data_IF_270403087844
#
_entry.id   IF_270403087844
#
_cell.length_a   1.000
_cell.length_b   1.000
_cell.length_c   1.000
_cell.angle_alpha   90.00
_cell.angle_beta   90.00
_cell.angle_gamma   90.00
#
_symmetry.space_group_name_H-M   'P 1'
#
loop_
_entity.id
_entity.type
_entity.pdbx_description
1 polymer ?
#
# COMPACT_ATOMS: atom_id res chain seq x y z
N UNK A 1 -29.42 -25.92 -15.53
CA UNK A 1 -28.08 -26.75 -15.56
C UNK A 1 -27.26 -25.33 -14.16
N UNK A 2 -26.48 -25.13 -13.51
CA UNK A 2 -25.78 -23.93 -12.99
C UNK A 2 -24.51 -23.80 -14.72
N UNK A 3 -24.62 -22.42 -14.74
CA UNK A 3 -23.65 -22.35 -15.89
C UNK A 3 -21.78 -22.61 -15.42
N UNK A 4 -21.19 -23.13 -16.51
CA UNK A 4 -19.85 -23.57 -15.98
C UNK A 4 -19.64 -22.01 -14.88
N UNK A 5 -18.44 -23.16 -14.22
CA UNK A 5 -17.78 -21.64 -13.32
C UNK A 5 -16.55 -21.11 -14.11
N UNK A 6 -16.79 -19.25 -14.16
CA UNK A 6 -15.87 -18.33 -15.21
C UNK A 6 -14.91 -17.45 -14.23
N UNK A 7 -14.51 -16.78 -14.31
CA UNK A 7 -14.12 -15.50 -13.87
C UNK A 7 -15.02 -14.56 -13.96
N UNK A 8 -16.22 -14.50 -14.54
CA UNK A 8 -17.16 -13.47 -14.44
C UNK A 8 -18.10 -13.97 -13.50
N UNK A 9 -17.94 -15.05 -13.09
CA UNK A 9 -19.33 -15.90 -12.42
C UNK A 9 -19.04 -16.20 -11.29
N UNK A 10 -17.75 -16.70 -10.74
CA UNK A 10 -17.24 -17.10 -10.05
C UNK A 10 -16.61 -16.79 -8.98
N UNK A 11 -15.89 -16.91 -7.76
CA UNK A 11 -14.59 -16.52 -6.99
C UNK A 11 -13.62 -17.28 -7.48
N UNK A 12 -11.99 -16.84 -7.76
CA UNK A 12 -10.99 -17.57 -8.10
C UNK A 12 -10.08 -16.94 -6.86
N UNK A 13 -9.37 -18.24 -6.68
CA UNK A 13 -7.83 -17.90 -5.89
C UNK A 13 -8.23 -17.82 -4.22
N UNK A 14 -7.49 -17.37 -3.07
CA UNK A 14 -8.09 -16.31 -2.28
C UNK A 14 -9.05 -15.83 -2.00
N UNK A 15 -9.90 -14.84 -3.07
CA UNK A 15 -11.40 -14.42 -3.61
C UNK A 15 -12.24 -15.12 -2.88
N UNK A 16 -12.06 -16.77 -2.73
CA UNK A 16 -13.29 -17.39 -1.35
C UNK A 16 -13.25 -17.05 -0.25
N UNK A 17 -12.35 -16.49 0.26
CA UNK A 17 -11.89 -16.69 1.34
C UNK A 17 -12.27 -14.84 2.03
N UNK A 18 -10.92 -14.22 1.10
CA UNK A 18 -12.28 -12.78 1.45
C UNK A 18 -13.24 -12.10 1.18
N UNK A 19 -13.57 -12.14 -0.18
CA UNK A 19 -15.25 -11.98 -0.58
C UNK A 19 -15.93 -12.70 0.76
N UNK A 20 -15.87 -14.20 0.71
CA UNK A 20 -16.59 -14.36 1.86
C UNK A 20 -16.51 -13.86 3.07
N UNK A 21 -15.30 -13.56 3.63
CA UNK A 21 -15.58 -13.17 5.45
C UNK A 21 -15.83 -11.63 4.97
N UNK A 22 -15.57 -10.78 3.72
CA UNK A 22 -15.91 -9.10 3.88
C UNK A 22 -17.62 -9.27 3.67
N UNK A 23 -18.08 -10.56 3.15
CA UNK A 23 -19.43 -10.55 3.20
C UNK A 23 -20.20 -10.80 5.03
N UNK A 24 -19.49 -11.89 5.33
CA UNK A 24 -19.62 -12.37 6.94
C UNK A 24 -19.88 -11.02 7.76
N UNK A 25 -18.63 -9.81 7.68
CA UNK A 25 -18.14 -8.89 8.53
C UNK A 25 -19.53 -8.23 8.57
N UNK A 26 -20.08 -7.95 6.60
CA UNK A 26 -21.35 -6.87 6.79
C UNK A 26 -21.98 -7.56 7.59
N UNK A 27 -22.49 -8.89 7.37
CA UNK A 27 -23.61 -9.41 8.40
C UNK A 27 -23.73 -9.65 9.66
N UNK A 28 -22.03 -8.93 10.02
CA UNK A 28 -22.09 -9.28 11.29
C UNK A 28 -22.02 -10.86 12.11
N UNK A 29 -21.87 -11.89 11.50
CA UNK A 29 -20.99 -12.79 11.79
C UNK A 29 -19.85 -13.29 12.01
N UNK A 30 -19.53 -14.16 12.72
CA UNK A 30 -18.17 -14.85 12.93
C UNK A 30 -17.30 -15.08 11.95
N UNK A 31 -15.93 -14.64 11.51
CA UNK A 31 -15.76 -14.42 10.42
C UNK A 31 -15.22 -15.51 9.39
N UNK A 32 -14.90 -16.18 8.55
CA UNK A 32 -14.55 -17.38 8.38
C UNK A 32 -13.08 -17.38 8.50
N UNK A 33 -12.23 -16.07 7.46
CA UNK A 33 -10.46 -16.53 7.82
C UNK A 33 -10.33 -14.77 8.81
N UNK A 34 -9.81 -15.17 10.00
CA UNK A 34 -9.01 -14.52 10.73
C UNK A 34 -7.59 -14.21 10.96
N UNK A 35 -6.99 -15.05 9.79
CA UNK A 35 -5.56 -15.22 9.87
C UNK A 35 -4.85 -13.40 9.81
N UNK A 36 -5.60 -12.68 9.05
CA UNK A 36 -4.72 -11.85 8.49
C UNK A 36 -6.02 -10.80 9.21
N UNK A 37 -5.35 -9.26 9.56
CA UNK A 37 -6.20 -8.31 10.42
C UNK A 37 -7.43 -7.84 9.50
N UNK A 38 -8.36 -7.58 10.28
CA UNK A 38 -10.13 -6.97 9.51
C UNK A 38 -9.65 -5.68 8.08
N UNK A 39 -9.21 -5.21 8.64
CA UNK A 39 -9.28 -3.76 7.36
C UNK A 39 -9.08 -4.03 6.40
N UNK A 40 -8.33 -4.68 5.48
CA UNK A 40 -8.20 -4.99 4.26
C UNK A 40 -9.79 -6.12 3.61
N UNK A 41 -10.36 -7.11 4.65
CA UNK A 41 -11.72 -7.33 4.31
C UNK A 41 -13.25 -6.40 4.30
N UNK A 42 -12.92 -5.33 5.16
CA UNK A 42 -13.64 -4.23 5.40
C UNK A 42 -13.38 -3.08 3.77
N UNK A 43 -12.32 -2.61 3.73
CA UNK A 43 -12.12 -2.38 2.13
C UNK A 43 -13.45 -3.20 1.34
N UNK A 44 -12.99 -4.33 0.91
CA UNK A 44 -13.29 -5.18 0.20
C UNK A 44 -15.10 -5.34 0.11
N UNK A 45 -15.59 -4.67 1.48
CA UNK A 45 -17.18 -5.14 2.14
C UNK A 45 -17.46 -3.60 1.38
N UNK A 46 -16.88 -2.62 1.03
CA UNK A 46 -17.64 -1.23 0.80
C UNK A 46 -17.68 -1.83 -0.94
N UNK A 47 -17.19 -2.14 -1.79
CA UNK A 47 -17.35 -2.70 -2.92
C UNK A 47 -18.23 -3.37 -3.18
N UNK A 48 -18.89 -4.61 -1.88
CA UNK A 48 -19.82 -5.27 -2.31
C UNK A 48 -21.10 -4.68 -1.42
N UNK A 49 -21.10 -3.50 -0.53
CA UNK A 49 -22.29 -2.88 -0.31
C UNK A 49 -22.58 -1.74 -1.83
N UNK A 50 -21.69 -1.44 -2.55
CA UNK A 50 -22.12 -0.63 -3.96
C UNK A 50 -22.72 -1.62 -5.40
N UNK A 51 -21.99 -2.67 -5.14
CA UNK A 51 -22.20 -3.81 -6.46
C UNK A 51 -22.77 -5.33 -5.90
N UNK A 52 -22.94 -5.50 -4.45
CA UNK A 52 -23.61 -6.47 -4.53
C UNK A 52 -22.63 -7.24 -4.47
N UNK A 53 -22.93 -8.61 -3.81
CA UNK A 53 -22.12 -10.43 -3.84
C UNK A 53 -22.18 -10.71 -4.62
N UNK A 54 -21.31 -9.98 -5.64
CA UNK A 54 -20.71 -10.42 -7.34
C UNK A 54 -19.52 -9.82 -7.42
N UNK A 55 -18.98 -10.65 -8.58
CA UNK A 55 -17.08 -10.71 -8.63
C UNK A 55 -17.22 -9.02 -9.56
N UNK A 56 -18.07 -7.94 -9.61
CA UNK A 56 -17.68 -6.64 -9.82
C UNK A 56 -17.27 -5.93 -8.35
N UNK A 57 -18.47 -6.86 -7.22
CA UNK A 57 -18.53 -5.90 -6.00
C UNK A 57 -17.49 -6.52 -5.20
N UNK A 58 -16.91 -7.98 -5.34
CA UNK A 58 -16.14 -8.23 -4.54
C UNK A 58 -14.51 -7.41 -5.09
N UNK A 59 -13.99 -7.61 -6.50
CA UNK A 59 -13.01 -6.78 -7.22
C UNK A 59 -12.81 -5.49 -7.21
N UNK A 60 -13.92 -4.94 -7.48
CA UNK A 60 -13.90 -3.41 -7.89
C UNK A 60 -13.15 -2.86 -6.65
N UNK A 61 -13.32 -2.84 -5.29
CA UNK A 61 -11.97 -1.66 -4.32
C UNK A 61 -10.70 -2.31 -4.70
N UNK A 62 -10.14 -3.89 -5.16
CA UNK A 62 -8.47 -3.99 -5.18
C UNK A 62 -8.18 -3.33 -6.77
N UNK A 63 -9.19 -3.39 -7.69
CA UNK A 63 -9.09 -2.42 -9.35
C UNK A 63 -8.96 -1.46 -8.86
N UNK A 64 -9.72 -0.68 -7.92
CA UNK A 64 -9.43 1.05 -7.49
C UNK A 64 -8.08 1.56 -6.97
N UNK A 65 -7.98 0.32 -6.00
CA UNK A 65 -6.33 0.97 -5.45
C UNK A 65 -4.61 0.11 -6.20
N UNK A 66 -5.40 -0.60 -7.35
CA UNK A 66 -4.49 -0.72 -8.07
C UNK A 66 -4.19 0.65 -8.85
N UNK A 67 -5.20 0.78 -9.84
CA UNK A 67 -5.21 2.33 -10.29
C UNK A 67 -4.81 3.18 -9.86
N UNK A 68 -4.93 3.26 -7.95
CA UNK A 68 -4.15 4.33 -7.53
C UNK A 68 -2.83 4.31 -7.42
N UNK A 69 -1.91 3.00 -7.21
CA UNK A 69 -0.78 3.16 -7.79
C UNK A 69 -0.03 3.85 -8.70
N UNK A 70 -0.68 3.58 -9.71
CA UNK A 70 -0.45 4.53 -11.09
C UNK A 70 0.39 5.78 -10.95
N UNK A 71 -0.43 6.95 -10.38
CA UNK A 71 -0.31 8.57 -10.08
C UNK A 71 0.66 8.10 -8.78
N UNK A 72 1.01 7.30 -7.72
CA UNK A 72 1.10 7.02 -6.69
C UNK A 72 3.43 6.73 -7.47
N UNK A 73 2.94 5.49 -7.97
CA UNK A 73 4.32 5.56 -8.51
C UNK A 73 4.78 6.18 -9.16
N UNK A 74 4.52 7.09 -10.44
CA UNK A 74 4.55 8.37 -11.19
C UNK A 74 5.37 9.39 -10.41
N UNK A 75 4.46 9.86 -8.65
CA UNK A 75 5.19 11.09 -8.06
C UNK A 75 6.33 11.18 -7.27
N UNK A 76 6.28 9.62 -6.56
CA UNK A 76 7.37 8.68 -6.12
C UNK A 76 8.91 9.02 -7.21
N UNK A 77 8.32 8.36 -8.46
CA UNK A 77 9.90 8.35 -9.07
C UNK A 77 10.00 9.61 -9.43
N UNK A 78 9.04 10.67 -9.95
CA UNK A 78 9.57 11.97 -10.31
C UNK A 78 10.12 12.44 -9.06
N UNK A 79 9.96 12.07 -8.00
CA UNK A 79 10.49 13.17 -6.91
C UNK A 79 12.12 12.24 -6.81
N UNK A 80 12.13 10.45 -6.68
CA UNK A 80 13.40 10.15 -6.82
C UNK A 80 14.50 10.30 -7.65
N UNK A 81 14.17 10.59 -8.95
CA UNK A 81 14.92 10.19 -10.28
C UNK A 81 14.96 11.34 -11.31
N UNK A 82 13.90 12.65 -10.70
CA UNK A 82 13.93 13.48 -12.14
C UNK A 82 15.50 14.29 -12.39
N UNK A 83 16.48 14.30 -11.09
CA UNK A 83 17.34 14.99 -11.78
C UNK A 83 18.40 13.89 -12.60
N UNK A 84 18.37 12.40 -13.07
CA UNK A 84 18.73 11.69 -13.63
C UNK A 84 18.12 11.59 -15.00
N UNK A 85 16.73 11.61 -15.05
CA UNK A 85 16.17 11.13 -16.03
C UNK A 85 14.77 11.83 -16.11
N UNK A 86 14.35 12.93 -16.85
CA UNK A 86 13.26 13.45 -17.29
C UNK A 86 11.87 12.85 -17.90
N UNK A 87 12.39 11.50 -17.90
CA UNK A 87 11.35 10.45 -18.14
C UNK A 87 11.25 9.59 -17.73
N UNK A 88 12.10 9.66 -16.79
CA UNK A 88 11.93 8.10 -15.59
C UNK A 88 10.53 7.74 -15.37
N UNK A 89 9.75 8.98 -14.45
CA UNK A 89 8.59 8.21 -13.72
C UNK A 89 7.24 8.21 -15.24
N UNK A 90 7.46 8.73 -15.83
CA UNK A 90 6.54 7.92 -17.32
C UNK A 90 6.76 6.67 -17.57
N UNK A 91 7.91 6.38 -17.78
CA UNK A 91 8.81 4.95 -18.26
C UNK A 91 8.28 4.06 -16.74
N UNK A 92 8.56 4.39 -15.26
CA UNK A 92 7.91 3.53 -14.64
C UNK A 92 6.66 2.88 -14.12
N UNK A 93 6.17 4.37 -14.08
CA UNK A 93 4.34 4.46 -14.46
C UNK A 93 4.11 3.35 -15.05
N UNK A 94 4.43 3.30 -16.62
CA UNK A 94 3.68 2.28 -17.52
C UNK A 94 4.67 1.01 -17.25
N UNK A 95 5.79 0.94 -16.71
CA UNK A 95 6.20 -0.73 -16.40
C UNK A 95 5.46 -1.32 -15.41
N UNK A 96 4.76 -0.41 -14.58
CA UNK A 96 4.02 -0.99 -13.23
C UNK A 96 2.87 -1.36 -13.98
N UNK A 97 2.25 -0.36 -14.97
CA UNK A 97 0.87 -0.56 -15.78
C UNK A 97 1.18 -1.56 -16.66
N UNK A 98 1.65 -2.28 -17.16
CA UNK A 98 1.70 -3.07 -18.10
C UNK A 98 2.69 -4.52 -17.24
N UNK A 99 2.67 -4.80 -15.90
CA UNK A 99 3.70 -5.17 -15.11
C UNK A 99 2.56 -6.49 -14.81
N UNK A 100 2.81 -7.88 -15.45
CA UNK A 100 1.49 -8.94 -15.33
C UNK A 100 1.24 -8.98 -13.55
N UNK A 101 1.85 -8.87 -12.95
CA UNK A 101 1.72 -9.18 -11.33
C UNK A 101 0.95 -8.64 -10.62
N UNK A 102 1.28 -6.85 -10.99
CA UNK A 102 -0.12 -6.13 -10.91
C UNK A 102 -0.84 -5.97 -11.45
N UNK A 103 -1.83 -6.34 -12.59
CA UNK A 103 -2.65 -6.68 -13.66
C UNK A 103 -3.49 -7.81 -12.85
N UNK A 104 -2.83 -8.33 -12.62
CA UNK A 104 -3.71 -10.03 -12.22
C UNK A 104 -4.23 -9.76 -10.63
N UNK A 105 -2.99 -9.63 -9.58
CA UNK A 105 -3.49 -9.46 -8.09
C UNK A 105 -4.20 -7.98 -7.99
N UNK A 106 -4.27 -6.82 -8.62
CA UNK A 106 -5.37 -6.06 -8.65
C UNK A 106 -6.82 -6.55 -9.17
N UNK A 107 -6.82 -7.47 -9.98
CA UNK A 107 -8.01 -7.53 -10.57
C UNK A 107 -9.10 -9.41 -9.70
N UNK A 108 -7.96 -9.07 -8.53
CA UNK A 108 -8.86 -10.70 -8.42
C UNK A 108 -9.10 -9.58 -6.40
N UNK A 109 -9.88 -10.53 -5.66
CA UNK A 109 -10.67 -9.56 -4.56
C UNK A 109 -9.18 -10.17 -3.53
N UNK A 110 -7.82 -10.08 -3.58
CA UNK A 110 -6.75 -10.48 -2.49
C UNK A 110 -6.64 -8.62 -1.76
N UNK A 111 -6.50 -8.87 -0.19
CA UNK A 111 -5.62 -8.05 0.62
C UNK A 111 -4.68 -7.54 0.16
N UNK A 112 -3.58 -7.97 -0.93
CA UNK A 112 -2.61 -7.76 -0.93
C UNK A 112 -2.79 -6.12 -1.43
N UNK A 113 -3.04 -6.20 -2.61
CA UNK A 113 -3.14 -4.84 -3.56
C UNK A 113 -3.33 -3.55 -2.82
N UNK A 114 -4.18 -3.44 -1.21
CA UNK A 114 -4.35 -2.53 -0.34
C UNK A 114 -2.97 -3.08 0.60
N UNK A 115 -2.27 -3.68 1.18
CA UNK A 115 -0.96 -3.50 1.08
C UNK A 115 -0.19 -2.99 0.70
N UNK A 116 0.24 -3.42 -0.98
CA UNK A 116 0.79 -2.68 -1.75
C UNK A 116 1.11 -1.00 -1.80
N UNK A 117 -0.21 -0.75 -1.96
CA UNK A 117 -0.70 0.39 -1.72
C UNK A 117 -0.26 1.09 -0.62
N UNK A 118 -0.66 0.78 0.47
CA UNK A 118 -0.32 1.13 1.80
C UNK A 118 1.26 1.58 1.83
N UNK A 119 2.01 0.59 1.65
CA UNK A 119 3.76 -0.01 1.22
C UNK A 119 4.18 1.46 0.54
N UNK A 120 3.61 1.64 -0.46
CA UNK A 120 4.19 2.99 -1.61
C UNK A 120 3.86 3.97 -1.10
N UNK A 121 2.49 4.29 -0.18
CA UNK A 121 2.27 5.59 0.60
C UNK A 121 3.44 5.45 1.65
N UNK A 122 3.83 4.30 2.43
CA UNK A 122 4.35 4.79 3.52
C UNK A 122 6.53 5.51 2.98
N UNK A 123 6.72 4.64 1.86
CA UNK A 123 7.62 5.23 1.04
C UNK A 123 7.88 6.27 0.23
N UNK A 124 6.32 6.87 -0.38
CA UNK A 124 6.44 8.22 -0.14
C UNK A 124 6.59 9.72 0.59
N UNK A 125 6.06 9.22 1.92
CA UNK A 125 5.67 9.96 2.95
C UNK A 125 7.44 10.14 3.56
N UNK A 126 8.18 9.06 3.78
CA UNK A 126 9.04 9.01 4.36
C UNK A 126 10.21 9.36 3.82
N UNK A 127 10.06 9.34 2.37
CA UNK A 127 11.03 9.99 1.32
C UNK A 127 10.72 12.08 1.54
N UNK A 128 9.67 12.21 1.43
CA UNK A 128 9.31 13.64 1.70
C UNK A 128 9.91 13.77 2.65
N UNK A 129 9.31 13.19 3.90
CA UNK A 129 9.91 13.36 5.11
C UNK A 129 11.37 13.51 4.93
N UNK A 130 12.54 13.26 4.56
CA UNK A 130 13.90 13.06 4.15
C UNK A 130 14.14 14.41 3.28
N UNK A 131 13.80 14.49 2.69
CA UNK A 131 14.13 15.78 1.56
C UNK A 131 13.40 17.35 1.90
N UNK A 132 12.14 16.98 2.16
CA UNK A 132 11.34 18.43 3.21
C UNK A 132 11.72 18.48 4.65
N UNK A 133 12.10 17.53 5.42
CA UNK A 133 12.31 18.15 7.00
C UNK A 133 10.80 17.97 7.57
N UNK A 134 9.96 17.89 6.95
CA UNK A 134 8.28 18.36 7.82
C UNK A 134 7.75 17.38 8.35
N UNK A 135 7.67 17.58 9.67
CA UNK A 135 7.20 16.40 10.77
C UNK A 135 5.56 15.79 9.86
N UNK A 136 4.80 16.65 9.35
CA UNK A 136 3.88 16.00 8.63
C UNK A 136 3.71 14.52 7.79
N UNK A 137 4.93 14.62 7.27
CA UNK A 137 5.61 13.58 6.09
C UNK A 137 5.61 12.66 7.29
N UNK A 138 6.47 12.72 8.35
CA UNK A 138 6.91 11.58 9.12
C UNK A 138 5.37 11.23 9.61
N UNK A 139 4.34 11.93 10.28
CA UNK A 139 2.93 11.76 10.82
C UNK A 139 2.18 11.11 9.70
N UNK A 140 2.25 10.97 8.69
CA UNK A 140 1.24 10.48 7.29
C UNK A 140 2.32 9.34 6.92
N UNK A 141 3.23 8.51 6.83
CA UNK A 141 4.02 7.84 7.37
C UNK A 141 3.52 7.02 8.45
N UNK A 142 3.45 7.13 9.80
CA UNK A 142 3.24 6.37 10.85
C UNK A 142 1.61 6.03 10.38
N UNK A 143 1.08 6.69 9.98
CA UNK A 143 -0.85 6.81 10.16
C UNK A 143 -0.72 5.84 8.61
N UNK A 144 -0.22 5.60 7.42
CA UNK A 144 -0.59 5.09 6.39
C UNK A 144 0.30 3.54 7.12
N UNK A 145 1.57 3.35 7.56
CA UNK A 145 2.14 2.23 8.65
C UNK A 145 0.73 1.45 9.18
N UNK A 146 0.16 2.60 10.33
CA UNK A 146 -1.07 1.80 11.03
C UNK A 146 -1.98 1.27 10.03
N UNK A 147 -2.49 1.61 9.02
CA UNK A 147 -3.44 1.37 8.27
C UNK A 147 -2.74 0.27 7.19
N UNK A 148 -1.56 0.26 7.08
CA UNK A 148 -1.52 -0.91 6.43
C UNK A 148 -1.42 -2.25 6.92
N UNK A 149 -0.60 -1.99 8.70
CA UNK A 149 -1.22 -3.37 9.54
C UNK A 149 -2.30 -3.63 9.93
N UNK A 150 -2.98 -2.88 9.86
CA UNK A 150 -4.18 -3.47 10.07
C UNK A 150 -5.04 -4.01 8.43
N UNK A 151 -4.26 -3.86 7.94
CA UNK A 151 -4.87 -4.38 6.27
C UNK A 151 -3.64 -5.92 6.36
N UNK A 152 -2.30 -5.78 6.43
CA UNK A 152 -1.89 -7.34 5.85
C UNK A 152 -0.61 -7.34 7.04
N UNK A 153 -0.03 -8.33 7.74
CA UNK A 153 1.05 -8.45 8.54
C UNK A 153 2.38 -7.54 7.91
N UNK A 154 2.66 -8.17 5.82
CA UNK A 154 3.41 -8.05 5.31
C UNK A 154 3.82 -6.36 5.49
N UNK A 155 2.82 -5.19 5.84
CA UNK A 155 3.57 -4.11 6.35
C UNK A 155 4.39 -3.45 7.60
N UNK A 156 3.92 -4.35 8.46
CA UNK A 156 5.12 -4.48 9.76
C UNK A 156 6.39 -4.31 9.55
N UNK A 157 6.73 -5.50 8.42
CA UNK A 157 8.07 -5.77 8.12
C UNK A 157 8.32 -4.67 6.82
N UNK A 158 7.71 -3.96 6.37
CA UNK A 158 7.69 -2.25 5.19
C UNK A 158 8.57 -1.83 6.22
N UNK A 159 7.42 -1.49 7.07
CA UNK A 159 7.74 -0.38 8.23
C UNK A 159 8.89 -0.55 8.95
N UNK A 160 8.97 -1.70 9.22
CA UNK A 160 10.43 -2.05 10.17
C UNK A 160 11.42 -1.61 9.61
N UNK A 161 11.68 -2.22 7.60
CA UNK A 161 12.74 -1.45 7.26
C UNK A 161 12.97 0.14 6.91
N UNK A 162 11.63 0.73 7.04
CA UNK A 162 11.64 1.78 7.10
C UNK A 162 12.09 2.69 8.32
N UNK A 163 11.88 2.29 9.44
CA UNK A 163 12.12 2.27 10.83
C UNK A 163 13.92 2.29 10.59
N UNK A 164 14.60 1.42 10.32
CA UNK A 164 16.07 1.17 10.01
C UNK A 164 16.56 2.18 9.00
N UNK A 165 15.87 2.41 8.10
CA UNK A 165 16.17 3.80 7.43
C UNK A 165 16.22 5.05 7.89
N UNK A 166 15.36 5.21 8.72
CA UNK A 166 15.16 6.80 9.40
C UNK A 166 16.22 6.58 10.12
N UNK A 167 16.21 5.58 10.87
CA UNK A 167 17.37 5.35 12.28
C UNK A 167 18.78 5.87 11.74
N UNK A 168 19.26 5.06 10.34
CA UNK A 168 20.08 5.35 10.13
C UNK A 168 20.40 6.66 9.44
N UNK A 169 19.77 6.96 8.63
CA UNK A 169 19.98 8.24 8.50
C UNK A 169 19.65 9.83 9.25
N UNK A 170 19.39 9.29 10.90
CA UNK A 170 19.80 9.95 11.80
C UNK A 170 21.36 9.62 12.58
N UNK A 171 21.38 8.75 12.43
CA UNK A 171 22.60 8.03 12.92
C UNK A 171 24.15 8.74 12.08
N UNK A 172 23.79 8.59 10.76
CA UNK A 172 24.73 9.54 9.78
C UNK A 172 24.77 11.03 10.25
N UNK A 173 23.67 11.49 9.82
CA UNK A 173 23.33 13.28 10.06
C UNK A 173 23.84 13.13 10.97
N UNK A 174 23.86 12.93 12.67
CA UNK A 174 24.54 13.04 13.96
C UNK A 174 26.07 12.74 14.11
N UNK A 175 26.66 11.66 13.24
CA UNK A 175 28.25 11.61 12.63
C UNK A 175 28.64 12.93 11.78
N UNK A 176 28.26 13.04 11.14
CA UNK A 176 28.39 14.25 10.15
C UNK A 176 28.34 15.66 11.06
N UNK A 177 27.45 15.44 11.69
CA UNK A 177 27.21 16.88 12.72
C UNK A 177 28.60 16.96 13.89
N UNK A 178 28.65 15.68 14.36
CA UNK A 178 29.89 15.63 14.96
C UNK A 178 31.53 16.35 14.67
N UNK A 179 31.97 15.71 13.54
CA UNK A 179 32.98 15.72 12.59
C UNK A 179 33.05 17.21 12.35
N UNK A 180 32.03 17.89 11.49
CA UNK A 180 31.85 19.29 11.61
C UNK A 180 32.17 19.84 12.57
N UNK A 181 31.83 19.97 14.24
CA UNK A 181 32.46 20.74 15.15
C UNK A 181 31.03 21.41 15.35
N UNK A 182 29.44 20.81 14.67
CA UNK A 182 28.18 21.78 14.84
C UNK A 182 27.23 21.18 15.28
N UNK A 183 27.72 20.20 16.51
CA UNK A 183 26.53 19.09 17.18
C UNK A 183 25.40 19.89 17.97
N UNK A 184 25.17 21.37 18.01
CA UNK A 184 24.53 22.01 18.68
C UNK A 184 23.63 22.52 17.59
N UNK A 185 23.88 22.09 16.52
CA UNK A 185 22.85 22.62 15.70
C UNK A 185 21.52 21.08 14.90
N UNK A 186 22.32 20.36 15.05
CA UNK A 186 22.01 19.20 14.79
C UNK A 186 20.78 18.68 15.76
N UNK A 187 20.39 19.58 17.14
CA UNK A 187 19.58 19.03 18.06
C UNK A 187 18.50 20.21 17.54
N UNK A 188 18.63 21.08 16.83
CA UNK A 188 17.13 22.06 16.21
C UNK A 188 16.59 21.92 15.27
N UNK A 189 17.03 20.64 13.92
CA UNK A 189 16.34 20.33 12.85
C UNK A 189 15.34 18.86 13.46
#
# INVERSE_FOLDING_TARGET
VPAASTYYNSTYFDEIYHARTAYEHLRGVYPYEVSHPPLGKEILSLGIVLFGMTPLGWRFMGTLFGAAMLPLMWDLLRRMILAVCGCAQYRGAALLACDFMHLTQTRIATIDSFATLFILLMYLFLYRYFTEGRLRHLAACGVTFGIGAATKWTCLYAGAGLGVLWALHWIFAGVQAHRAGDGRRYLRR
#
